data_IF_170223951270
#
_entry.id   IF_170223951270
#
_cell.length_a   1.000
_cell.length_b   1.000
_cell.length_c   1.000
_cell.angle_alpha   90.00
_cell.angle_beta   90.00
_cell.angle_gamma   90.00
#
_symmetry.space_group_name_H-M   'P 1'
#
loop_
_entity.id
_entity.type
_entity.pdbx_description
1 polymer ?
#
# COMPACT_ATOMS: atom_id res chain seq x y z
N UNK A 1 2.07 -31.71 -17.84
CA UNK A 1 3.03 -31.09 -16.71
C UNK A 1 2.66 -29.37 -16.35
N UNK A 2 1.71 -29.71 -15.48
CA UNK A 2 0.63 -28.52 -15.42
C UNK A 2 1.12 -27.91 -14.71
N UNK A 3 -0.27 -26.31 -14.10
CA UNK A 3 -0.03 -25.44 -12.94
C UNK A 3 0.23 -25.83 -11.72
N UNK A 4 0.37 -27.74 -11.22
CA UNK A 4 0.88 -28.67 -10.72
C UNK A 4 2.35 -27.71 -9.46
N UNK A 5 3.07 -27.68 -10.40
CA UNK A 5 4.77 -27.25 -10.25
C UNK A 5 5.17 -25.80 -9.52
N UNK A 6 3.75 -25.25 -10.28
CA UNK A 6 3.60 -23.54 -9.97
C UNK A 6 3.12 -22.96 -8.57
N UNK A 7 2.37 -24.18 -8.22
CA UNK A 7 1.95 -23.89 -6.99
C UNK A 7 2.69 -24.55 -5.64
N UNK A 8 2.69 -25.66 -5.40
CA UNK A 8 3.79 -26.44 -4.18
C UNK A 8 5.49 -25.45 -3.78
N UNK A 9 5.99 -24.69 -4.55
CA UNK A 9 6.80 -23.84 -4.38
C UNK A 9 6.85 -22.51 -4.01
N UNK A 10 5.44 -21.86 -4.50
CA UNK A 10 5.06 -20.56 -4.09
C UNK A 10 4.06 -20.75 -2.97
N UNK A 11 3.54 -22.38 -2.75
CA UNK A 11 2.86 -22.33 -1.38
C UNK A 11 3.49 -22.98 -0.14
N UNK A 12 4.82 -23.34 -0.46
CA UNK A 12 5.57 -24.00 0.58
C UNK A 12 6.17 -23.05 1.66
N UNK A 13 5.57 -21.58 1.43
CA UNK A 13 5.78 -20.51 2.37
C UNK A 13 3.96 -19.96 2.81
N UNK A 14 3.06 -20.73 2.60
CA UNK A 14 1.86 -20.23 2.99
C UNK A 14 0.19 -21.01 3.08
N UNK A 15 1.09 -21.97 3.46
CA UNK A 15 0.59 -23.31 3.98
C UNK A 15 -1.14 -23.49 3.59
N UNK A 16 -1.51 -23.48 2.51
CA UNK A 16 -2.71 -23.70 2.04
C UNK A 16 -3.36 -24.92 1.39
N UNK A 17 -3.11 -26.09 1.97
CA UNK A 17 -3.64 -27.12 1.17
C UNK A 17 -4.79 -27.58 0.47
N UNK A 18 -5.86 -26.81 0.91
CA UNK A 18 -7.29 -27.09 -0.15
C UNK A 18 -8.09 -26.89 -1.46
N UNK A 19 -7.18 -25.38 -1.77
CA UNK A 19 -6.97 -24.63 -3.00
C UNK A 19 -6.45 -24.98 -4.16
N UNK A 20 -5.21 -25.52 -4.06
CA UNK A 20 -4.61 -26.82 -5.06
C UNK A 20 -5.77 -27.46 -5.53
N UNK A 21 -6.75 -28.33 -4.18
CA UNK A 21 -7.61 -29.27 -5.45
C UNK A 21 -8.74 -28.60 -6.04
N UNK A 22 -8.80 -27.60 -5.73
CA UNK A 22 -9.97 -27.01 -6.75
C UNK A 22 -9.62 -26.69 -8.45
N UNK A 23 -8.19 -26.14 -8.13
CA UNK A 23 -7.70 -25.38 -9.35
C UNK A 23 -7.30 -27.05 -10.51
N UNK A 24 -6.59 -28.38 -9.34
CA UNK A 24 -6.74 -28.86 -10.07
C UNK A 24 -7.76 -29.73 -10.65
N UNK A 25 -9.13 -29.74 -10.17
CA UNK A 25 -10.18 -29.98 -10.38
C UNK A 25 -10.44 -29.57 -11.45
N UNK A 26 -10.90 -28.29 -11.51
CA UNK A 26 -10.86 -27.21 -12.91
C UNK A 26 -10.19 -27.27 -14.13
N UNK A 27 -8.71 -27.46 -14.36
CA UNK A 27 -7.96 -27.57 -15.06
C UNK A 27 -8.00 -29.31 -16.14
N UNK A 28 -8.31 -30.44 -14.90
CA UNK A 28 -8.53 -31.55 -15.46
C UNK A 28 -9.89 -31.51 -16.47
N UNK A 29 -10.97 -30.83 -15.81
CA UNK A 29 -12.19 -30.78 -16.19
C UNK A 29 -11.98 -29.93 -17.20
N UNK A 30 -11.16 -28.86 -17.56
CA UNK A 30 -11.32 -28.27 -19.48
C UNK A 30 -10.26 -29.64 -19.80
N UNK A 31 -9.65 -30.14 -19.66
CA UNK A 31 -8.44 -30.54 -20.55
C UNK A 31 -9.17 -32.12 -20.80
N UNK A 32 -10.22 -32.86 -19.71
CA UNK A 32 -10.77 -34.36 -19.93
C UNK A 32 -11.80 -33.55 -21.18
N UNK A 33 -12.43 -32.58 -21.42
CA UNK A 33 -13.65 -32.15 -22.40
C UNK A 33 -13.00 -31.69 -23.72
N UNK A 34 -11.81 -31.27 -23.66
CA UNK A 34 -11.16 -31.36 -24.89
C UNK A 34 -10.52 -32.60 -25.37
N UNK A 35 -10.17 -33.80 -24.99
CA UNK A 35 -9.92 -34.91 -24.94
C UNK A 35 -11.25 -36.04 -25.82
N UNK A 36 -12.25 -35.44 -25.23
CA UNK A 36 -13.35 -36.10 -25.27
C UNK A 36 -13.94 -35.42 -26.63
N UNK A 37 -13.19 -34.69 -27.10
CA UNK A 37 -13.72 -34.06 -28.62
C UNK A 37 -14.94 -33.29 -28.36
N UNK A 38 -15.25 -32.64 -27.54
CA UNK A 38 -15.74 -31.75 -26.78
C UNK A 38 -15.32 -30.06 -26.84
N UNK A 39 -15.47 -29.58 -28.05
CA UNK A 39 -14.60 -27.97 -28.04
C UNK A 39 -15.78 -27.15 -27.58
N UNK A 40 -15.14 -27.02 -26.27
CA UNK A 40 -15.67 -25.47 -25.63
C UNK A 40 -16.13 -24.10 -26.27
N UNK A 41 -17.31 -23.79 -26.17
CA UNK A 41 -17.53 -22.46 -26.81
C UNK A 41 -16.36 -21.81 -26.61
N UNK A 42 -15.76 -20.60 -27.50
CA UNK A 42 -14.71 -19.74 -27.01
C UNK A 42 -15.61 -18.57 -25.73
N UNK A 43 -16.59 -18.68 -25.21
CA UNK A 43 -17.06 -18.08 -24.14
C UNK A 43 -16.95 -19.30 -23.16
N UNK A 44 -17.05 -20.37 -23.10
CA UNK A 44 -16.69 -20.88 -22.07
C UNK A 44 -15.56 -21.50 -21.65
N UNK A 45 -14.61 -21.14 -22.51
CA UNK A 45 -13.20 -21.55 -23.03
C UNK A 45 -12.43 -20.01 -21.73
N UNK A 46 -12.91 -18.99 -22.29
CA UNK A 46 -12.57 -17.50 -22.08
C UNK A 46 -13.55 -17.67 -19.79
N UNK A 47 -14.74 -17.91 -19.81
CA UNK A 47 -15.05 -18.26 -18.35
C UNK A 47 -14.17 -18.89 -17.70
N UNK A 48 -13.52 -20.00 -18.25
CA UNK A 48 -12.74 -20.85 -17.75
C UNK A 48 -11.62 -20.28 -17.41
N UNK A 49 -10.53 -19.90 -17.81
CA UNK A 49 -9.50 -18.81 -18.01
C UNK A 49 -9.62 -18.00 -16.81
N UNK A 50 -10.44 -17.25 -16.80
CA UNK A 50 -10.78 -16.25 -16.30
C UNK A 50 -11.24 -16.35 -14.67
N UNK A 51 -11.68 -18.04 -14.07
CA UNK A 51 -11.87 -19.22 -13.12
C UNK A 51 -10.60 -19.10 -12.89
N UNK A 52 -9.78 -19.25 -13.08
CA UNK A 52 -8.14 -19.89 -13.22
C UNK A 52 -7.36 -18.87 -13.00
N UNK A 53 -7.23 -17.48 -13.59
CA UNK A 53 -6.97 -16.32 -12.77
C UNK A 53 -7.08 -15.77 -11.38
N UNK A 54 -8.56 -15.95 -11.55
CA UNK A 54 -9.09 -15.63 -9.83
C UNK A 54 -8.57 -16.50 -9.16
N UNK A 55 -8.87 -17.72 -8.99
CA UNK A 55 -8.13 -18.80 -8.10
C UNK A 55 -6.74 -18.43 -8.06
N UNK A 56 -5.56 -18.11 -8.94
CA UNK A 56 -4.56 -17.96 -8.79
C UNK A 56 -4.27 -16.77 -7.93
N UNK A 57 -5.09 -15.44 -8.65
CA UNK A 57 -4.52 -14.04 -7.63
C UNK A 57 -4.92 -14.37 -6.52
N UNK A 58 -6.02 -15.39 -5.88
CA UNK A 58 -6.18 -15.46 -4.21
C UNK A 58 -5.12 -16.11 -3.68
N UNK A 59 -4.97 -17.52 -4.49
CA UNK A 59 -3.26 -18.33 -3.99
C UNK A 59 -2.31 -17.26 -3.84
N UNK A 60 -1.78 -16.41 -4.77
CA UNK A 60 -0.73 -15.60 -4.77
C UNK A 60 -0.55 -14.33 -3.47
N UNK A 61 -2.05 -14.43 -3.21
CA UNK A 61 -2.24 -12.52 -2.56
C UNK A 61 -2.14 -11.55 -3.36
N UNK A 62 -2.44 -11.60 -4.95
CA UNK A 62 -1.77 -10.51 -5.35
C UNK A 62 -3.01 -9.78 -5.41
N UNK A 63 -4.23 -9.54 -4.73
CA UNK A 63 -5.07 -8.66 -4.66
C UNK A 63 -4.85 -8.26 -3.13
N UNK A 64 -3.49 -8.40 -2.39
CA UNK A 64 -3.36 -7.97 -1.62
C UNK A 64 -2.11 -6.96 -1.68
N UNK A 65 -2.06 -6.62 -2.91
CA UNK A 65 -0.36 -5.80 -3.46
C UNK A 65 -0.91 -4.40 -3.66
N UNK A 66 -2.38 -4.19 -2.95
CA UNK A 66 -2.37 -2.72 -3.23
C UNK A 66 -1.71 -1.69 -2.02
N UNK A 67 -1.78 -0.56 -1.94
CA UNK A 67 -1.53 0.17 -0.99
C UNK A 67 -2.67 0.57 -0.02
N UNK A 68 -2.18 0.29 1.12
CA UNK A 68 -2.64 0.38 2.70
C UNK A 68 -3.93 1.40 2.28
N UNK A 69 -4.75 1.38 2.61
CA UNK A 69 -6.01 1.98 2.76
C UNK A 69 -6.07 3.24 3.23
N UNK A 70 -4.99 3.38 4.54
CA UNK A 70 -4.88 4.34 5.05
C UNK A 70 -4.37 5.33 4.56
N UNK A 71 -3.07 4.27 4.07
CA UNK A 71 -1.94 5.12 3.39
C UNK A 71 -2.28 5.82 2.46
N UNK A 72 -3.17 5.15 1.57
CA UNK A 72 -3.64 5.78 0.27
C UNK A 72 -4.69 6.74 0.41
N UNK A 73 -5.77 7.04 1.26
CA UNK A 73 -6.53 7.89 1.50
C UNK A 73 -6.18 9.26 2.23
N UNK A 74 -4.95 8.59 2.85
CA UNK A 74 -4.18 10.12 3.14
C UNK A 74 -3.21 10.63 2.27
N UNK A 75 -2.98 10.00 1.15
CA UNK A 75 -1.78 10.43 0.52
C UNK A 75 -2.12 11.31 -0.69
N UNK A 76 -3.58 10.96 -1.25
CA UNK A 76 -4.24 11.87 -2.24
C UNK A 76 -4.18 13.64 -2.15
N UNK A 77 -4.64 14.06 -3.13
CA UNK A 77 -5.65 15.51 -3.19
C UNK A 77 -6.35 16.04 -2.29
N UNK A 78 -7.38 15.13 -1.75
CA UNK A 78 -8.39 14.76 -1.05
C UNK A 78 -7.39 14.64 0.59
N UNK A 79 -6.59 14.66 0.98
CA UNK A 79 -6.61 14.06 2.35
C UNK A 79 -6.75 15.16 3.36
N UNK A 80 -7.26 16.43 2.92
CA UNK A 80 -7.95 17.65 3.78
C UNK A 80 -9.17 17.01 4.37
N UNK A 81 -9.38 17.10 2.96
CA UNK A 81 -11.14 16.48 3.66
C UNK A 81 -11.37 15.44 4.10
N UNK A 82 -10.96 14.21 3.83
CA UNK A 82 -10.47 13.20 4.29
C UNK A 82 -10.49 13.10 6.05
N UNK A 83 -9.36 13.80 6.29
CA UNK A 83 -9.33 14.79 7.78
C UNK A 83 -10.14 15.20 8.44
N UNK A 84 -10.90 16.23 8.00
CA UNK A 84 -12.17 16.71 8.31
C UNK A 84 -13.01 15.76 8.20
N UNK A 85 -13.80 14.95 7.56
CA UNK A 85 -14.98 13.79 7.69
C UNK A 85 -14.44 13.18 9.04
N UNK A 86 -13.43 12.62 8.88
CA UNK A 86 -12.90 12.21 10.27
C UNK A 86 -12.36 12.52 11.51
N UNK A 87 -12.69 13.91 11.69
CA UNK A 87 -12.54 14.75 12.60
C UNK A 87 -14.03 14.84 13.15
N UNK A 88 -14.72 15.16 12.22
CA UNK A 88 -16.56 15.26 12.37
C UNK A 88 -17.18 13.84 13.08
N UNK A 89 -17.22 12.68 11.93
CA UNK A 89 -17.27 11.88 12.71
C UNK A 89 -16.80 11.83 14.16
N UNK A 90 -15.39 11.82 14.92
CA UNK A 90 -14.70 11.69 15.76
C UNK A 90 -15.93 12.38 17.00
N UNK A 91 -15.64 13.95 16.72
CA UNK A 91 -16.18 15.06 17.44
C UNK A 91 -17.72 15.03 17.88
N UNK A 92 -18.21 15.03 16.83
CA UNK A 92 -19.75 15.23 16.73
C UNK A 92 -20.82 14.14 16.20
N UNK A 93 -20.60 13.18 15.96
CA UNK A 93 -21.27 11.82 16.06
C UNK A 93 -21.55 11.38 17.36
N UNK A 94 -21.79 12.11 18.69
CA UNK A 94 -22.57 11.65 19.55
C UNK A 94 -23.15 12.83 20.33
N UNK A 95 -23.13 12.60 21.86
CA UNK A 95 -23.85 13.96 22.52
C UNK A 95 -23.68 14.83 22.21
N UNK A 96 -24.09 15.62 22.55
CA UNK A 96 -23.49 17.65 22.19
C UNK A 96 -22.62 17.62 23.31
N UNK A 97 -23.46 17.20 24.95
CA UNK A 97 -22.96 17.55 25.95
C UNK A 97 -21.54 16.75 26.20
N UNK A 98 -20.83 16.22 25.44
CA UNK A 98 -19.55 15.90 25.50
C UNK A 98 -18.29 15.95 24.24
N UNK A 99 -19.07 16.86 23.63
CA UNK A 99 -17.75 17.20 22.75
C UNK A 99 -16.84 18.37 23.19
N UNK A 100 -17.09 18.78 24.30
CA UNK A 100 -16.48 19.64 24.86
C UNK A 100 -15.26 18.93 25.43
N UNK A 101 -15.33 17.50 26.31
CA UNK A 101 -14.81 16.59 26.52
C UNK A 101 -13.70 15.86 25.63
N UNK A 102 -14.06 15.44 24.76
CA UNK A 102 -13.88 14.61 23.15
C UNK A 102 -12.83 16.00 23.06
N UNK A 103 -13.11 17.12 22.22
CA UNK A 103 -12.28 17.86 21.93
C UNK A 103 -10.46 18.66 23.11
N UNK A 104 -11.21 18.25 23.88
CA UNK A 104 -10.00 18.30 24.94
C UNK A 104 -9.26 17.13 24.91
N UNK A 105 -9.63 16.25 24.73
CA UNK A 105 -8.61 14.66 24.67
C UNK A 105 -8.34 14.77 23.22
N UNK A 106 -8.75 14.94 22.13
CA UNK A 106 -8.14 15.67 21.02
C UNK A 106 -6.74 16.25 20.94
N UNK A 107 -7.22 17.32 22.08
CA UNK A 107 -6.07 18.37 21.81
C UNK A 107 -4.79 18.01 22.59
N UNK A 108 -5.10 16.99 23.50
CA UNK A 108 -4.00 16.39 24.66
C UNK A 108 -3.25 15.46 23.93
N UNK A 109 -3.68 14.39 23.13
CA UNK A 109 -2.84 13.64 22.36
C UNK A 109 -2.28 14.18 21.15
N UNK A 110 -2.62 15.16 20.85
CA UNK A 110 -1.89 16.46 19.86
C UNK A 110 -0.66 17.53 20.51
N UNK A 111 -0.81 17.12 21.95
CA UNK A 111 0.19 17.93 22.62
C UNK A 111 -0.83 19.07 23.07
N UNK A 112 -1.86 19.41 22.75
CA UNK A 112 -2.28 20.75 23.06
C UNK A 112 -2.56 21.67 22.42
N UNK A 113 -2.37 21.05 20.95
CA UNK A 113 -2.71 21.94 19.41
C UNK A 113 -3.83 21.99 19.14
N UNK A 114 -4.34 23.48 19.26
CA UNK A 114 -5.71 23.50 18.51
C UNK A 114 -5.67 23.95 16.75
N UNK A 115 -4.37 23.80 16.45
CA UNK A 115 -3.98 24.06 15.22
C UNK A 115 -2.76 23.43 14.67
N UNK A 116 -3.09 22.84 13.44
CA UNK A 116 -1.71 21.67 13.02
C UNK A 116 -1.31 22.20 11.49
N UNK A 117 -0.27 23.21 11.14
CA UNK A 117 -0.48 23.53 9.23
C UNK A 117 0.25 22.11 9.12
N UNK A 118 -0.08 22.22 8.28
CA UNK A 118 0.28 21.00 6.84
C UNK A 118 0.03 19.63 7.35
N UNK A 119 -1.27 20.20 7.85
CA UNK A 119 -2.40 18.61 7.77
C UNK A 119 -2.53 17.94 6.52
N UNK A 120 -1.92 17.23 5.56
CA UNK A 120 -2.11 17.20 4.02
C UNK A 120 -1.36 15.93 4.35
N UNK A 121 -1.31 14.52 3.50
CA UNK A 121 -0.31 13.59 3.40
C UNK A 121 0.23 13.33 4.47
N UNK A 122 1.04 12.91 4.74
CA UNK A 122 1.75 12.34 6.25
C UNK A 122 1.09 12.77 7.42
N UNK A 123 0.98 14.30 7.22
CA UNK A 123 0.18 15.19 8.01
C UNK A 123 -1.28 14.86 8.62
N UNK A 124 -1.78 14.79 7.56
CA UNK A 124 -3.17 14.28 7.82
C UNK A 124 -2.79 12.85 8.49
N UNK A 125 -2.21 11.93 7.55
CA UNK A 125 -1.79 10.35 8.27
C UNK A 125 -1.89 10.57 10.13
N UNK A 126 -0.61 11.32 10.62
CA UNK A 126 -0.52 11.46 12.02
C UNK A 126 -1.52 11.98 12.64
N UNK A 127 -2.64 12.83 12.58
CA UNK A 127 -3.52 13.58 12.87
C UNK A 127 -4.93 12.37 13.26
N UNK A 128 -4.77 11.52 12.06
CA UNK A 128 -5.96 10.55 12.07
C UNK A 128 -5.58 9.75 12.57
N UNK A 129 -3.89 8.96 12.92
CA UNK A 129 -3.72 8.28 14.27
C UNK A 129 -4.06 8.30 15.50
N UNK A 130 -3.92 9.82 16.10
CA UNK A 130 -4.11 10.42 17.01
C UNK A 130 -5.64 10.68 17.06
N UNK A 131 -6.58 11.07 15.85
CA UNK A 131 -8.20 10.26 15.92
C UNK A 131 -8.34 9.39 16.14
N UNK A 132 -7.90 8.16 16.29
CA UNK A 132 -7.86 6.78 15.98
C UNK A 132 -8.36 6.69 17.45
N UNK A 133 -7.02 6.67 18.29
CA UNK A 133 -6.68 6.79 19.63
C UNK A 133 -7.89 6.99 20.37
N UNK A 134 -8.69 8.22 19.99
CA UNK A 134 -9.61 8.77 20.90
C UNK A 134 -11.21 8.26 20.27
N UNK A 135 -10.96 7.83 18.90
CA UNK A 135 -12.26 6.87 18.42
C UNK A 135 -12.42 5.83 19.68
N UNK A 136 -11.30 4.80 19.63
CA UNK A 136 -11.04 3.82 20.32
C UNK A 136 -11.42 4.05 22.25
N UNK A 137 -10.94 5.15 22.95
CA UNK A 137 -11.30 5.52 24.27
C UNK A 137 -13.12 5.49 24.30
N UNK A 138 -13.42 5.80 23.30
CA UNK A 138 -14.91 6.35 23.19
C UNK A 138 -16.07 4.70 22.58
N UNK A 139 -15.17 4.09 22.23
CA UNK A 139 -16.04 2.92 21.67
C UNK A 139 -16.87 3.09 20.30
N UNK A 140 -15.97 4.34 19.38
CA UNK A 140 -16.54 4.61 18.36
C UNK A 140 -15.71 4.13 16.99
N UNK A 141 -16.10 3.69 16.14
CA UNK A 141 -15.94 3.36 15.02
C UNK A 141 -14.35 3.82 14.62
N UNK A 142 -13.42 3.14 14.18
CA UNK A 142 -12.04 4.00 13.51
C UNK A 142 -11.97 3.45 12.01
N UNK A 143 -11.12 4.69 11.79
CA UNK A 143 -10.46 4.25 10.41
C UNK A 143 -9.15 3.38 10.04
N UNK A 144 -8.62 2.37 11.41
CA UNK A 144 -7.82 1.60 11.24
C UNK A 144 -6.46 1.98 10.79
N UNK A 145 -6.41 3.34 10.68
CA UNK A 145 -5.15 3.95 10.35
C UNK A 145 -3.90 3.50 11.86
N UNK A 146 -4.46 3.37 12.49
CA UNK A 146 -3.57 2.71 13.91
C UNK A 146 -2.71 1.02 13.22
N UNK A 147 -3.16 0.29 12.94
CA UNK A 147 -3.27 -0.76 12.66
C UNK A 147 -2.76 -0.85 11.32
N UNK A 148 -2.67 0.28 10.69
CA UNK A 148 -1.99 0.07 9.68
C UNK A 148 -0.79 -0.10 9.00
N UNK A 149 0.55 -0.13 10.12
CA UNK A 149 1.59 -1.06 9.71
C UNK A 149 1.51 -2.24 10.09
N UNK A 150 0.74 -2.83 11.02
CA UNK A 150 0.45 -4.55 11.14
C UNK A 150 -0.28 -4.80 9.86
N UNK A 151 -1.09 -4.44 9.10
CA UNK A 151 -1.61 -4.93 7.78
C UNK A 151 -0.64 -5.06 6.96
N UNK A 152 0.22 -4.17 6.48
CA UNK A 152 1.11 -4.31 5.69
C UNK A 152 2.92 -4.80 6.36
N UNK A 153 2.85 -5.04 7.44
CA UNK A 153 4.07 -5.92 7.92
C UNK A 153 4.09 -6.32 9.17
N UNK A 154 2.97 -7.16 9.23
CA UNK A 154 2.45 -8.66 9.83
C UNK A 154 3.89 -9.66 10.07
N UNK A 155 5.01 -9.56 8.99
CA UNK A 155 5.65 -10.59 9.35
C UNK A 155 7.07 -10.03 9.67
N UNK A 156 7.82 -10.69 10.57
CA UNK A 156 9.37 -10.69 10.82
C UNK A 156 10.25 -10.17 9.95
N UNK A 157 9.93 -11.13 8.51
CA UNK A 157 11.22 -10.42 7.61
C UNK A 157 11.46 -9.28 7.00
N UNK A 158 10.87 -8.46 7.45
CA UNK A 158 11.08 -7.12 6.51
C UNK A 158 10.60 -6.18 7.62
N UNK A 159 11.00 -5.98 8.85
CA UNK A 159 10.60 -5.55 10.41
C UNK A 159 11.49 -4.16 9.74
N UNK A 160 12.59 -3.90 9.26
CA UNK A 160 13.02 -2.74 9.05
C UNK A 160 12.60 -1.89 8.45
N UNK A 161 11.63 -2.03 7.06
CA UNK A 161 10.97 -1.15 6.39
C UNK A 161 9.87 -0.55 7.70
N UNK A 162 9.41 -1.63 7.95
CA UNK A 162 8.47 -1.52 9.11
C UNK A 162 8.56 -0.17 10.05
N UNK A 163 9.77 -0.57 10.93
CA UNK A 163 10.27 -0.24 12.06
C UNK A 163 10.89 1.04 11.89
N UNK A 164 11.36 1.57 10.75
CA UNK A 164 11.96 3.30 9.74
C UNK A 164 10.69 3.96 10.03
N UNK A 165 8.97 3.22 9.07
CA UNK A 165 7.99 4.09 8.75
C UNK A 165 7.76 4.38 10.49
N UNK A 166 7.41 3.44 11.39
CA UNK A 166 6.89 3.91 12.75
C UNK A 166 7.68 4.80 13.41
N UNK A 167 9.26 4.50 13.07
CA UNK A 167 9.89 5.23 13.79
C UNK A 167 9.90 7.27 13.11
N UNK A 168 9.46 6.99 11.61
CA UNK A 168 9.23 7.90 10.96
C UNK A 168 8.12 8.88 11.62
N UNK A 169 6.80 7.85 11.81
CA UNK A 169 5.76 8.41 12.28
C UNK A 169 5.48 8.71 13.52
N UNK A 170 5.77 8.40 14.30
CA UNK A 170 6.48 8.40 16.17
C UNK A 170 7.54 10.13 16.13
N UNK A 171 8.69 10.22 15.41
CA UNK A 171 8.66 11.37 15.32
C UNK A 171 8.34 12.65 15.09
N UNK A 172 7.53 12.05 13.76
CA UNK A 172 6.77 12.79 13.33
C UNK A 172 5.76 13.59 14.08
N UNK A 173 5.12 12.54 15.08
CA UNK A 173 4.15 13.40 16.24
C UNK A 173 4.73 13.54 17.19
N UNK A 174 6.23 13.83 17.94
CA UNK A 174 6.73 14.43 18.65
C UNK A 174 6.93 15.76 18.03
N UNK A 175 7.86 15.55 17.05
CA UNK A 175 7.87 17.66 16.47
C UNK A 175 7.18 18.04 15.77
N UNK A 176 5.59 17.88 15.90
CA UNK A 176 4.38 18.73 14.87
C UNK A 176 4.55 20.06 15.42
N UNK A 177 5.13 20.86 16.22
CA UNK A 177 5.47 21.77 16.48
C UNK A 177 6.91 22.61 16.39
N UNK A 178 7.82 21.64 15.45
CA UNK A 178 9.03 21.76 15.57
C UNK A 178 9.36 21.29 13.35
N UNK A 179 8.79 22.11 13.08
CA UNK A 179 9.47 21.68 11.18
C UNK A 179 10.90 21.40 10.93
N UNK A 180 12.12 22.44 11.94
CA UNK A 180 12.94 22.15 11.94
C UNK A 180 13.76 20.89 12.04
N UNK A 181 13.25 20.13 13.67
CA UNK A 181 13.85 19.24 13.98
C UNK A 181 12.95 18.06 13.24
N UNK A 182 11.56 18.08 12.69
CA UNK A 182 11.19 17.68 12.12
C UNK A 182 11.63 17.06 10.42
N UNK A 183 12.23 18.24 10.07
CA UNK A 183 13.03 18.64 8.83
C UNK A 183 14.31 17.50 9.24
N UNK A 184 14.63 17.61 10.10
CA UNK A 184 16.72 17.04 10.30
C UNK A 184 15.47 15.67 10.18
N UNK A 185 14.76 15.15 11.07
CA UNK A 185 14.40 13.78 11.53
C UNK A 185 13.94 12.88 10.06
N UNK A 186 13.41 13.96 9.35
CA UNK A 186 12.86 13.62 8.10
C UNK A 186 13.84 12.73 7.11
N UNK A 187 15.16 13.76 6.92
CA UNK A 187 16.26 13.70 6.30
C UNK A 187 17.15 12.55 6.72
N UNK A 188 17.42 12.03 8.20
CA UNK A 188 18.05 10.79 8.76
C UNK A 188 17.18 9.41 8.31
N UNK A 189 16.00 9.52 8.40
CA UNK A 189 15.10 8.56 8.19
C UNK A 189 14.89 8.49 6.67
N UNK A 190 14.62 9.06 6.07
CA UNK A 190 15.05 9.02 4.19
C UNK A 190 16.04 8.53 3.59
N UNK A 191 17.08 8.74 4.08
CA UNK A 191 18.17 7.96 3.88
C UNK A 191 18.11 6.12 4.42
N UNK A 192 17.81 5.80 5.13
CA UNK A 192 18.11 4.55 6.19
C UNK A 192 16.51 3.72 4.89
N UNK A 193 15.28 4.64 5.28
CA UNK A 193 14.57 3.88 4.56
C UNK A 193 14.74 3.87 2.96
N UNK A 194 15.52 4.42 2.41
CA UNK A 194 15.84 4.37 0.42
C UNK A 194 16.88 2.97 0.73
N UNK A 195 18.04 3.00 1.35
CA UNK A 195 18.63 2.04 1.87
C UNK A 195 18.04 0.58 1.76
N UNK A 196 16.73 0.20 3.12
CA UNK A 196 16.08 -1.21 3.43
C UNK A 196 15.32 -0.83 2.02
N UNK A 197 14.44 0.22 1.38
CA UNK A 197 14.01 -0.57 -0.03
C UNK A 197 14.46 -1.20 -1.45
N UNK A 198 15.91 -0.49 -1.47
CA UNK A 198 16.87 -1.12 -2.20
C UNK A 198 16.96 -2.47 -2.11
N UNK A 199 17.27 -2.58 -0.72
CA UNK A 199 18.17 -4.11 -0.05
C UNK A 199 17.14 -5.16 -0.77
N UNK A 200 15.98 -4.52 -0.41
CA UNK A 200 14.12 -5.54 0.15
C UNK A 200 14.11 -5.45 -1.97
N UNK A 201 14.23 -5.17 -2.70
CA UNK A 201 14.31 -5.04 -3.80
C UNK A 201 15.29 -5.69 -4.25
N UNK A 202 16.40 -5.94 -4.11
CA UNK A 202 17.79 -6.51 -4.93
C UNK A 202 17.58 -8.08 -4.24
N UNK A 203 16.95 -8.31 -3.08
CA UNK A 203 16.80 -9.84 -2.51
C UNK A 203 15.26 -10.12 -3.48
N UNK A 204 14.88 -9.61 -4.16
CA UNK A 204 13.46 -10.30 -5.24
C UNK A 204 14.26 -10.35 -6.32
N UNK A 205 14.69 -8.96 -6.74
CA UNK A 205 15.11 -9.22 -8.12
C UNK A 205 16.85 -10.01 -8.40
N UNK A 206 17.57 -10.05 -7.22
CA UNK A 206 19.07 -10.76 -7.92
C UNK A 206 19.34 -11.83 -6.99
N UNK A 207 18.75 -11.79 -5.57
CA UNK A 207 19.15 -13.08 -4.80
C UNK A 207 17.74 -14.10 -5.18
N UNK A 208 16.88 -13.75 -5.98
CA UNK A 208 16.24 -14.64 -6.42
C UNK A 208 14.91 -15.22 -5.11
N UNK A 209 14.73 -14.64 -4.52
CA UNK A 209 13.85 -14.47 -3.22
C UNK A 209 12.61 -14.01 -3.50
N UNK A 210 11.72 -13.90 -4.50
CA UNK A 210 10.85 -13.56 -4.94
C UNK A 210 9.34 -14.05 -4.27
N UNK A 211 8.94 -13.18 -3.60
CA UNK A 211 7.95 -13.09 -2.60
C UNK A 211 6.46 -12.45 -2.36
N UNK A 212 5.62 -12.69 -2.68
CA UNK A 212 4.45 -11.77 -3.00
C UNK A 212 3.71 -10.61 -1.38
N UNK A 213 4.64 -11.37 -0.56
CA UNK A 213 4.71 -10.17 0.67
C UNK A 213 6.03 -9.34 0.53
N UNK A 214 7.15 -10.15 0.65
CA UNK A 214 7.82 -8.78 0.16
C UNK A 214 7.55 -8.11 -0.97
N UNK A 215 7.18 -8.32 -1.73
CA UNK A 215 6.59 -7.03 -2.83
C UNK A 215 5.48 -6.19 -2.20
N UNK A 216 4.34 -6.65 -1.47
CA UNK A 216 3.61 -5.84 -1.03
C UNK A 216 3.87 -4.70 0.53
N UNK A 217 5.24 -5.46 1.10
CA UNK A 217 6.16 -4.66 1.50
C UNK A 217 6.74 -3.54 1.29
N UNK A 218 7.53 -3.92 -0.05
CA UNK A 218 7.96 -3.14 -0.57
C UNK A 218 7.22 -2.29 -1.56
N UNK A 219 5.92 -2.32 -2.07
CA UNK A 219 4.72 -1.24 -2.76
C UNK A 219 4.78 -0.10 -1.84
N UNK A 220 4.32 -1.07 -0.42
CA UNK A 220 4.11 0.37 0.47
C UNK A 220 4.60 0.59 1.27
N UNK A 221 6.01 0.64 1.39
CA UNK A 221 7.61 1.39 1.66
C UNK A 221 7.94 2.31 0.66
N UNK A 222 7.43 2.23 -0.69
CA UNK A 222 7.92 2.91 -1.62
C UNK A 222 6.99 4.26 -1.74
N UNK A 223 5.46 3.57 -1.38
CA UNK A 223 4.73 5.18 -1.71
C UNK A 223 4.90 5.83 -0.35
N UNK A 224 4.88 5.00 0.76
CA UNK A 224 5.49 6.06 1.87
C UNK A 224 6.60 6.92 2.04
N UNK A 225 7.61 6.05 1.16
CA UNK A 225 9.07 7.11 0.95
C UNK A 225 8.45 8.00 0.16
N UNK A 226 7.62 8.09 -0.47
CA UNK A 226 7.22 9.23 -2.03
C UNK A 226 6.36 9.77 -0.99
N UNK A 227 5.80 9.95 0.02
CA UNK A 227 5.27 10.48 0.70
C UNK A 227 6.18 11.51 1.93
N UNK A 228 7.22 10.74 2.15
CA UNK A 228 7.73 11.44 2.71
C UNK A 228 9.01 12.49 2.27
N UNK A 229 9.32 12.46 0.96
CA UNK A 229 10.06 13.00 0.10
C UNK A 229 9.34 14.37 0.02
N UNK A 230 7.89 14.28 -0.60
CA UNK A 230 6.50 15.09 -0.62
C UNK A 230 6.31 16.00 0.53
N UNK A 231 6.76 15.22 1.78
CA UNK A 231 6.62 15.84 3.25
C UNK A 231 7.73 17.23 3.18
N UNK A 232 8.99 15.94 2.89
CA UNK A 232 10.37 17.31 2.80
C UNK A 232 10.22 18.59 2.05
N UNK A 233 10.04 17.93 1.16
CA UNK A 233 9.79 19.25 0.22
C UNK A 233 8.97 20.66 0.68
N UNK A 234 7.91 20.55 1.43
CA UNK A 234 6.77 21.04 2.35
C UNK A 234 7.79 21.91 2.97
N UNK A 235 8.62 20.91 4.16
CA UNK A 235 8.93 21.99 5.00
C UNK A 235 10.20 22.52 4.78
N UNK A 236 11.06 21.84 3.84
CA UNK A 236 12.02 22.58 3.14
C UNK A 236 11.62 24.38 2.71
N UNK A 237 10.86 24.39 2.04
CA UNK A 237 10.42 26.02 1.55
C UNK A 237 9.69 26.87 2.60
N UNK A 238 10.42 27.70 2.78
CA UNK A 238 9.55 29.33 2.43
C UNK A 238 9.03 29.82 1.31
N UNK A 239 8.94 29.31 0.40
CA UNK A 239 8.07 30.15 -0.66
C UNK A 239 8.06 28.73 -1.45
N UNK A 240 8.30 28.60 -2.95
CA UNK A 240 7.98 27.40 -3.17
C UNK A 240 8.87 26.07 -3.75
N UNK A 241 7.63 24.97 -2.72
CA UNK A 241 8.25 23.71 -2.31
C UNK A 241 8.88 23.09 -3.92
N UNK A 242 10.38 22.55 -3.53
CA UNK A 242 10.77 21.55 -4.78
C UNK A 242 9.77 20.45 -4.80
N UNK A 243 9.02 19.54 -5.50
CA UNK A 243 8.89 17.81 -5.86
C UNK A 243 9.87 17.80 -6.13
N UNK A 244 11.34 17.67 -6.70
CA UNK A 244 11.70 17.36 -7.54
C UNK A 244 12.01 15.84 -7.30
N UNK A 245 12.68 15.70 -6.22
CA UNK A 245 13.05 14.80 -5.33
C UNK A 245 11.98 13.43 -5.51
N UNK A 246 10.99 13.77 -5.11
CA UNK A 246 9.65 12.75 -5.09
C UNK A 246 9.09 12.87 -6.32
N UNK A 247 9.22 13.19 -7.25
CA UNK A 247 9.22 13.06 -8.80
C UNK A 247 10.22 12.63 -9.32
N UNK A 248 11.67 12.29 -8.85
CA UNK A 248 12.66 11.27 -9.75
C UNK A 248 12.33 9.91 -8.52
N UNK A 249 12.08 10.05 -7.70
CA UNK A 249 11.81 8.56 -6.81
C UNK A 249 10.56 7.62 -6.86
N UNK A 250 9.31 8.51 -7.76
CA UNK A 250 8.17 8.05 -8.10
C UNK A 250 8.16 7.31 -9.96
N UNK A 251 9.48 7.92 -10.68
CA UNK A 251 9.71 7.57 -11.40
C UNK A 251 11.00 6.07 -11.51
N UNK A 252 11.69 6.17 -10.95
CA UNK A 252 12.56 5.08 -10.13
C UNK A 252 11.69 3.83 -9.58
N UNK A 253 10.54 4.17 -8.55
CA UNK A 253 9.61 3.16 -8.04
C UNK A 253 8.91 2.53 -9.45
N UNK A 254 8.00 3.10 -10.09
CA UNK A 254 7.14 3.10 -11.70
C UNK A 254 8.38 1.79 -12.31
N UNK A 255 9.53 2.45 -12.48
CA UNK A 255 10.62 1.32 -13.15
C UNK A 255 10.87 0.32 -12.44
N UNK A 256 10.85 0.04 -10.83
CA UNK A 256 11.54 -1.14 -10.51
C UNK A 256 10.00 -1.77 -9.77
N UNK A 257 8.91 -1.53 -9.82
CA UNK A 257 7.42 -1.89 -10.18
C UNK A 257 7.48 -2.86 -11.40
N UNK A 258 7.54 -1.87 -12.30
CA UNK A 258 7.83 -3.01 -13.74
C UNK A 258 8.65 -4.42 -13.40
N UNK A 259 9.60 -3.97 -13.72
CA UNK A 259 10.68 -5.10 -12.97
C UNK A 259 10.17 -6.66 -12.55
N UNK A 260 10.02 -5.64 -10.92
CA UNK A 260 9.46 -6.75 -10.25
C UNK A 260 8.29 -7.66 -10.78
N UNK A 261 7.01 -7.01 -11.50
CA UNK A 261 6.06 -7.45 -12.26
C UNK A 261 6.28 -8.78 -13.25
N UNK A 262 7.50 -8.10 -14.01
CA UNK A 262 7.62 -8.92 -15.25
C UNK A 262 8.29 -9.73 -14.65
N UNK A 263 9.50 -10.26 -13.19
CA UNK A 263 10.03 -10.87 -12.99
C UNK A 263 8.88 -12.29 -12.06
N UNK A 264 8.07 -11.46 -11.88
CA UNK A 264 6.85 -12.66 -12.26
C UNK A 264 6.36 -13.28 -12.64
N UNK A 265 5.87 -12.23 -13.91
CA UNK A 265 5.05 -13.55 -14.71
C UNK A 265 6.28 -14.08 -15.79
N UNK A 266 7.98 -13.66 -15.73
CA UNK A 266 9.12 -14.95 -16.31
C UNK A 266 9.11 -16.21 -15.10
N UNK A 267 9.17 -15.68 -13.92
CA UNK A 267 8.75 -16.97 -13.05
C UNK A 267 7.55 -18.07 -13.18
N UNK A 268 6.19 -17.61 -13.77
CA UNK A 268 5.22 -17.81 -13.63
C UNK A 268 5.19 -19.04 -15.05
N UNK A 269 6.02 -18.15 -16.02
CA UNK A 269 6.44 -18.65 -17.56
C UNK A 269 7.31 -19.43 -17.88
N UNK A 270 8.00 -19.70 -17.05
CA UNK A 270 9.56 -20.32 -16.84
C UNK A 270 9.06 -22.19 -16.63
N UNK A 271 7.93 -22.21 -15.90
CA UNK A 271 6.84 -22.86 -15.14
C UNK A 271 6.13 -22.98 -16.06
N UNK A 272 5.53 -23.15 -16.69
CA UNK A 272 4.64 -23.57 -17.60
C UNK A 272 4.64 -22.79 -18.73
N UNK A 273 4.85 -23.01 -20.10
CA UNK A 273 4.87 -22.28 -21.19
C UNK A 273 3.89 -22.20 -21.87
N UNK A 274 3.25 -23.29 -22.47
CA UNK A 274 1.77 -23.80 -23.11
C UNK A 274 0.96 -22.26 -23.22
N UNK A 275 0.68 -22.21 -24.46
CA UNK A 275 -0.57 -21.71 -24.77
C UNK A 275 -1.45 -20.86 -23.99
N UNK A 276 -1.85 -22.13 -23.41
CA UNK A 276 -3.08 -22.02 -21.96
C UNK A 276 -2.69 -21.02 -21.07
N UNK A 277 -1.36 -21.42 -20.49
CA UNK A 277 -0.98 -21.08 -19.52
C UNK A 277 -0.58 -19.47 -19.32
N UNK A 278 -0.06 -19.15 -20.97
CA UNK A 278 0.73 -17.87 -21.43
C UNK A 278 -1.17 -16.94 -21.45
N UNK A 279 -2.32 -17.53 -21.67
CA UNK A 279 -3.31 -16.75 -21.73
C UNK A 279 -3.94 -16.72 -20.52
N UNK A 280 -3.68 -17.45 -19.43
CA UNK A 280 -4.37 -17.41 -18.10
C UNK A 280 -3.67 -16.15 -17.63
N UNK A 281 -2.04 -16.02 -17.45
CA UNK A 281 -1.31 -15.58 -17.10
C UNK A 281 -1.86 -13.60 -17.29
N UNK A 282 -1.85 -13.88 -19.39
CA UNK A 282 -2.91 -12.19 -19.58
C UNK A 282 -3.91 -11.57 -18.83
N UNK A 283 -4.82 -12.76 -18.47
CA UNK A 283 -5.39 -12.55 -18.04
C UNK A 283 -5.75 -11.96 -16.38
N UNK A 284 -5.11 -12.68 -15.74
CA UNK A 284 -4.58 -11.98 -14.42
C UNK A 284 -3.40 -10.84 -14.31
N UNK A 285 -2.56 -10.53 -15.41
CA UNK A 285 -1.97 -9.16 -15.36
C UNK A 285 -2.89 -8.38 -15.98
N UNK A 286 -3.84 -8.52 -16.32
CA UNK A 286 -4.71 -7.69 -17.16
C UNK A 286 -5.68 -7.01 -16.02
N UNK A 287 -5.88 -7.44 -15.00
CA UNK A 287 -7.19 -7.58 -13.60
C UNK A 287 -6.66 -6.01 -13.10
N UNK A 288 -7.68 -5.31 -12.65
CA UNK A 288 -8.09 -4.21 -12.47
C UNK A 288 -7.09 -4.02 -11.48
N UNK A 289 -6.73 -4.70 -10.10
CA UNK A 289 -5.89 -4.55 -8.63
C UNK A 289 -4.47 -4.42 -9.38
N UNK A 290 -4.09 -5.09 -10.34
CA UNK A 290 -2.60 -5.41 -11.04
C UNK A 290 -2.50 -4.23 -11.35
N UNK A 291 -3.37 -4.09 -12.38
CA UNK A 291 -2.56 -2.71 -13.69
C UNK A 291 -3.04 -1.45 -12.76
N UNK A 292 -3.65 -1.69 -11.91
CA UNK A 292 -3.99 0.03 -10.67
C UNK A 292 -2.56 -0.02 -9.61
N UNK A 293 -2.01 -1.22 -9.20
CA UNK A 293 -0.93 -1.34 -8.23
C UNK A 293 0.50 -0.84 -9.08
N UNK A 294 0.44 -1.25 -10.50
CA UNK A 294 1.38 -1.40 -11.45
C UNK A 294 1.55 0.21 -12.10
N UNK A 295 0.25 1.07 -12.13
CA UNK A 295 0.42 2.45 -12.89
C UNK A 295 0.56 3.53 -11.50
N UNK A 296 0.52 3.14 -10.23
CA UNK A 296 0.27 3.65 -9.03
C UNK A 296 0.99 4.82 -9.02
N UNK A 297 3.03 4.18 -8.85
CA UNK A 297 3.36 5.21 -8.86
C UNK A 297 3.84 6.23 -10.41
N UNK A 298 3.31 6.24 -11.21
CA UNK A 298 3.17 7.00 -12.46
C UNK A 298 1.94 7.95 -12.14
N UNK A 299 1.34 7.51 -11.68
CA UNK A 299 0.02 8.55 -11.44
C UNK A 299 0.41 9.10 -10.35
N UNK A 300 1.27 8.80 -8.96
CA UNK A 300 1.32 10.09 -7.91
C UNK A 300 2.68 10.47 -8.77
N UNK A 301 3.31 10.27 -9.89
CA UNK A 301 4.53 11.30 -10.23
C UNK A 301 3.74 12.29 -10.81
N UNK A 302 2.29 12.47 -11.56
CA UNK A 302 1.64 13.08 -12.49
C UNK A 302 1.06 14.04 -11.28
N UNK A 303 1.01 14.12 -10.04
CA UNK A 303 0.17 14.85 -9.25
C UNK A 303 0.95 15.07 -7.77
N UNK A 304 2.14 14.95 -7.93
CA UNK A 304 3.27 15.47 -7.05
C UNK A 304 3.70 17.34 -7.12
N UNK A 305 3.96 17.31 -8.25
CA UNK A 305 3.42 19.05 -8.43
C UNK A 305 2.16 19.59 -7.58
N UNK A 306 1.10 19.04 -7.80
CA UNK A 306 -0.40 19.62 -7.44
C UNK A 306 0.01 19.31 -5.33
N UNK A 307 0.88 17.92 -5.01
CA UNK A 307 0.74 17.93 -3.89
C UNK A 307 1.40 18.31 -3.13
N UNK A 308 3.16 18.95 -3.53
CA UNK A 308 3.48 19.27 -2.85
C UNK A 308 3.14 20.88 -2.42
N UNK A 309 2.19 21.76 -3.48
CA UNK A 309 1.82 22.20 -2.78
C UNK A 309 0.17 22.69 -2.07
N UNK A 310 0.32 21.55 -2.03
CA UNK A 310 -1.20 21.39 -1.12
C UNK A 310 -0.86 21.92 0.56
N UNK A 311 -1.49 23.26 0.91
CA UNK A 311 -1.37 23.63 2.49
C UNK A 311 -2.33 23.80 3.35
N UNK A 312 -3.09 22.65 4.00
CA UNK A 312 -3.69 22.87 4.49
C UNK A 312 -3.93 22.86 6.17
N UNK A 313 -4.78 23.42 6.89
CA UNK A 313 -4.63 23.31 8.14
C UNK A 313 -5.45 22.21 9.30
N UNK A 314 -5.34 21.75 9.64
CA UNK A 314 -5.91 20.97 10.68
C UNK A 314 -6.85 22.15 12.18
N UNK A 315 -7.64 22.16 12.14
CA UNK A 315 -8.22 23.29 13.01
C UNK A 315 -8.94 22.19 13.98
N UNK A 316 -9.14 21.86 15.34
CA UNK A 316 -10.01 21.86 16.23
C UNK A 316 -10.83 23.08 17.03
N UNK A 317 -11.90 23.12 16.43
CA UNK A 317 -12.83 24.27 16.98
C UNK A 317 -13.22 23.76 18.62
N UNK A 318 -12.13 24.69 18.97
CA UNK A 318 -13.30 24.54 20.83
C UNK A 318 -14.14 25.42 20.89
#
# INVERSE_FOLDING_TARGET
MECRDLMEDLLSTSGSCSLTSEIHHTEADVATKQEMGQTLSPEQEEMAFEGIADMLSNVLQLDELKIDSSLQRFSGLNSAEELNNYRDHVLYSGELNQVASIVREVGNVLGGLSKVPHAVGLGALIISLALDVVAKSLNKETMGTAEMLERVFAQEKAKEVRDLMHEYLKRMQINLRDPQLQLSDTRLIEIALSAQLTRLKNSMLIDEHMDTQFLKQWVNGAAFHTQMLIHQARLESAGEPDGSRAVRAAGIYQQDMNRLMEKIKTLMRNRDDSQNANKIIEILFSKPQITWTRDYFSKLQANIPALVRQNADFVIKT
#
